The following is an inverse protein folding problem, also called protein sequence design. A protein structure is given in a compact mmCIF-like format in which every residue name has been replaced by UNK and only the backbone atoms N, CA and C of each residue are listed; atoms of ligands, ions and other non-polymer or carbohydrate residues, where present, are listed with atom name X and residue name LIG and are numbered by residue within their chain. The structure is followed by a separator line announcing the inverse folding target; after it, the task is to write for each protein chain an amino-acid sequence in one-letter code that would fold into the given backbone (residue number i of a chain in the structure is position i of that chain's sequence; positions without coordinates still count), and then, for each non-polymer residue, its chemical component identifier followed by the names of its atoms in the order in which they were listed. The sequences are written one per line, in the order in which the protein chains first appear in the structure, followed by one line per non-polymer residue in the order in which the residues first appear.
data_IF_902943751860
#
_entry.id   IF_902943751860
#
_cell.length_a   1.000
_cell.length_b   1.000
_cell.length_c   1.000
_cell.angle_alpha   90.00
_cell.angle_beta   90.00
_cell.angle_gamma   90.00
#
_symmetry.space_group_name_H-M   'P 1'
#
loop_
_entity.id
_entity.type
_entity.pdbx_description
1 polymer ?
#
# COMPACT_ATOMS: atom_id res chain seq x y z
N UNK A 1 -4.93 20.83 -37.56
CA UNK A 1 -4.97 21.45 -36.44
C UNK A 1 -5.01 20.88 -34.91
N UNK A 2 -3.92 20.21 -34.16
CA UNK A 2 -3.83 19.05 -33.18
C UNK A 2 -3.75 20.29 -32.12
N UNK A 3 -4.42 20.91 -31.16
CA UNK A 3 -4.95 21.47 -30.19
C UNK A 3 -4.42 20.12 -28.94
N UNK A 4 -3.08 20.30 -28.84
CA UNK A 4 -2.52 19.59 -27.55
C UNK A 4 -2.82 20.21 -26.18
N UNK A 5 -3.92 20.45 -25.73
CA UNK A 5 -4.57 21.24 -24.29
C UNK A 5 -4.69 20.29 -23.85
N UNK A 6 -4.55 20.49 -22.51
CA UNK A 6 -4.55 19.53 -21.22
C UNK A 6 -6.41 19.97 -21.15
N UNK A 7 -6.76 19.34 -21.03
CA UNK A 7 -7.97 18.85 -20.63
C UNK A 7 -8.86 19.05 -19.00
N UNK A 8 -8.77 20.04 -18.45
CA UNK A 8 -9.19 19.77 -17.07
C UNK A 8 -10.55 19.53 -16.57
N UNK A 9 -11.35 19.10 -17.78
CA UNK A 9 -12.39 17.93 -17.35
C UNK A 9 -12.02 17.04 -16.88
N UNK A 10 -11.71 15.98 -17.80
CA UNK A 10 -10.73 15.03 -17.39
C UNK A 10 -9.83 14.64 -16.69
N UNK A 11 -8.91 15.44 -16.63
CA UNK A 11 -8.47 16.05 -15.06
C UNK A 11 -9.36 16.09 -13.48
N UNK A 12 -9.87 16.67 -13.72
CA UNK A 12 -10.52 16.97 -12.48
C UNK A 12 -11.07 15.63 -12.12
N UNK A 13 -11.97 15.06 -13.04
CA UNK A 13 -12.59 13.43 -12.90
C UNK A 13 -11.43 12.03 -12.31
N UNK A 14 -10.40 12.52 -13.29
CA UNK A 14 -9.06 11.25 -12.79
C UNK A 14 -8.59 11.72 -11.48
N UNK A 15 -8.28 12.81 -10.94
CA UNK A 15 -8.01 13.64 -9.35
C UNK A 15 -8.80 12.95 -8.57
N UNK A 16 -10.08 12.82 -8.24
CA UNK A 16 -11.16 12.32 -7.71
C UNK A 16 -11.67 10.89 -7.94
N UNK A 17 -10.71 10.38 -9.05
CA UNK A 17 -11.02 8.80 -8.60
C UNK A 17 -9.69 8.24 -8.40
N UNK A 18 -8.20 9.03 -8.61
CA UNK A 18 -7.45 8.31 -7.87
C UNK A 18 -7.60 8.66 -6.20
N UNK A 19 -8.10 9.74 -6.03
CA UNK A 19 -8.42 9.78 -4.17
C UNK A 19 -9.02 9.22 -3.41
N UNK A 20 -9.84 8.41 -4.25
CA UNK A 20 -10.88 7.44 -4.05
C UNK A 20 -10.34 6.11 -4.20
N UNK A 21 -9.43 5.89 -4.75
CA UNK A 21 -8.20 4.90 -5.23
C UNK A 21 -7.68 4.92 -4.04
N UNK A 22 -6.61 5.71 -3.51
CA UNK A 22 -5.97 5.61 -2.67
C UNK A 22 -6.25 5.24 -1.44
N UNK A 23 -7.35 5.76 -0.44
CA UNK A 23 -8.08 5.76 0.30
C UNK A 23 -8.87 4.09 0.23
N UNK A 24 -9.21 3.67 -0.80
CA UNK A 24 -9.21 2.00 -0.67
C UNK A 24 -8.18 1.48 -0.49
N UNK A 25 -7.08 1.64 -1.08
CA UNK A 25 -5.89 1.31 -1.20
C UNK A 25 -5.22 0.77 0.15
N UNK A 26 -5.11 2.43 0.42
CA UNK A 26 -4.73 2.21 2.35
C UNK A 26 -5.38 1.33 3.38
N UNK A 27 -6.63 1.82 2.94
CA UNK A 27 -7.48 0.71 4.01
C UNK A 27 -7.18 -0.75 3.96
N UNK A 28 -7.46 -1.19 2.25
CA UNK A 28 -6.91 -2.64 1.92
C UNK A 28 -5.74 -3.38 2.35
N UNK A 29 -4.24 -1.91 2.54
CA UNK A 29 -3.19 -2.51 2.47
C UNK A 29 -2.77 -2.49 4.14
N UNK A 30 -3.10 -1.91 5.16
CA UNK A 30 -3.47 -1.61 6.92
C UNK A 30 -4.37 -2.72 6.83
N UNK A 31 -5.21 -3.37 6.46
CA UNK A 31 -5.69 -4.53 7.14
C UNK A 31 -4.66 -6.22 6.64
N UNK A 32 -4.03 -6.13 5.47
CA UNK A 32 -3.16 -7.06 4.97
C UNK A 32 -2.18 -7.35 6.46
N UNK A 33 -1.24 -6.05 6.11
CA UNK A 33 -0.22 -5.48 7.14
C UNK A 33 -0.79 -6.39 8.66
N UNK A 34 -1.57 -6.06 9.03
CA UNK A 34 -2.19 -5.85 10.56
C UNK A 34 -1.59 -7.58 10.51
N UNK A 35 -2.71 -8.50 9.59
CA UNK A 35 -2.58 -9.82 9.20
C UNK A 35 -0.85 -10.47 9.45
N UNK A 36 -0.33 -9.62 8.53
CA UNK A 36 1.54 -10.56 7.97
C UNK A 36 1.88 -10.24 9.57
N UNK A 37 1.68 -8.80 9.94
CA UNK A 37 2.49 -9.48 11.77
C UNK A 37 2.18 -10.31 12.44
N UNK A 38 1.06 -11.28 12.34
CA UNK A 38 1.16 -12.66 13.14
C UNK A 38 1.49 -13.63 12.72
N UNK A 39 1.83 -13.27 11.08
CA UNK A 39 2.76 -14.36 10.71
C UNK A 39 3.80 -14.35 11.32
N UNK A 40 4.60 -13.48 11.66
CA UNK A 40 5.74 -13.28 11.78
C UNK A 40 5.88 -13.75 13.12
N UNK A 41 4.97 -13.28 14.04
CA UNK A 41 4.75 -14.45 15.85
C UNK A 41 4.96 -15.99 15.60
N UNK A 42 4.52 -16.32 14.31
CA UNK A 42 4.70 -18.01 13.95
C UNK A 42 5.56 -18.21 13.57
N UNK A 43 6.61 -17.38 12.82
CA UNK A 43 7.84 -17.75 11.96
C UNK A 43 8.70 -17.68 13.27
N UNK A 44 8.81 -17.09 14.56
CA UNK A 44 9.76 -16.81 15.80
C UNK A 44 9.42 -17.58 16.51
N UNK A 45 7.81 -18.16 16.62
CA UNK A 45 7.41 -19.29 17.56
C UNK A 45 7.83 -20.85 17.10
N UNK A 46 8.11 -20.74 15.85
CA UNK A 46 8.70 -21.76 15.01
C UNK A 46 10.36 -22.09 14.83
N UNK A 47 11.08 -20.68 15.34
CA UNK A 47 12.20 -20.79 15.46
C UNK A 47 13.08 -20.25 13.67
N UNK A 48 12.11 -19.93 13.13
CA UNK A 48 12.57 -19.44 11.87
C UNK A 48 12.68 -17.84 11.44
N UNK A 49 14.35 -17.96 12.26
CA UNK A 49 14.13 -16.31 12.39
C UNK A 49 14.65 -15.87 11.36
N UNK A 50 15.32 -16.15 10.45
CA UNK A 50 15.80 -15.43 9.11
C UNK A 50 14.56 -15.26 8.33
N UNK A 51 13.70 -16.48 7.74
CA UNK A 51 12.37 -15.99 7.50
C UNK A 51 11.44 -15.23 8.29
N UNK A 52 11.49 -14.75 9.29
CA UNK A 52 10.76 -13.42 9.98
C UNK A 52 11.26 -12.67 9.68
N UNK A 53 12.95 -12.22 9.83
CA UNK A 53 13.72 -10.88 9.23
C UNK A 53 12.86 -10.33 7.72
N UNK A 54 13.03 -11.49 6.83
CA UNK A 54 12.24 -11.23 5.21
C UNK A 54 11.06 -10.63 5.27
N UNK A 55 10.62 -11.54 6.25
CA UNK A 55 8.60 -11.25 6.23
C UNK A 55 8.59 -9.80 7.21
N UNK A 56 9.74 -9.33 8.20
CA UNK A 56 9.46 -7.84 8.77
C UNK A 56 9.52 -6.75 7.78
N UNK A 57 11.03 -6.99 6.64
CA UNK A 57 11.23 -5.98 6.01
C UNK A 57 10.48 -5.67 4.64
N UNK A 58 9.77 -6.74 4.54
CA UNK A 58 8.21 -6.53 3.44
C UNK A 58 7.12 -5.74 4.23
N UNK A 59 6.71 -5.93 5.51
CA UNK A 59 5.66 -5.29 6.20
C UNK A 59 6.51 -3.73 6.63
N UNK A 60 7.70 -3.89 6.40
CA UNK A 60 8.03 -2.07 7.01
C UNK A 60 8.02 -1.67 5.54
N UNK A 61 8.32 -1.80 4.54
CA UNK A 61 8.05 -1.59 2.95
C UNK A 61 6.39 -1.00 2.58
N UNK A 62 5.57 -1.80 3.13
CA UNK A 62 4.52 -1.62 2.84
C UNK A 62 3.98 -0.84 4.02
N UNK A 63 4.20 -0.83 5.08
CA UNK A 63 3.88 0.32 6.52
C UNK A 63 4.43 1.67 5.77
N UNK A 64 5.59 1.96 4.92
CA UNK A 64 6.20 3.27 4.15
C UNK A 64 4.89 3.43 3.04
N UNK A 65 4.54 2.29 2.32
CA UNK A 65 3.79 2.64 1.03
C UNK A 65 2.41 3.27 1.75
N UNK A 66 1.64 2.55 2.71
CA UNK A 66 0.54 3.37 2.89
C UNK A 66 0.63 4.39 3.37
N UNK A 67 1.51 5.01 3.93
CA UNK A 67 1.97 6.05 4.55
C UNK A 67 2.11 7.30 3.03
N UNK A 68 2.28 6.81 2.16
CA UNK A 68 3.04 7.51 1.04
C UNK A 68 1.65 7.48 0.48
N UNK A 69 0.44 6.93 0.58
CA UNK A 69 -0.53 6.93 -0.06
C UNK A 69 -1.35 8.14 0.54
N UNK A 70 -1.58 8.23 2.04
CA UNK A 70 -2.10 9.06 3.10
C UNK A 70 -1.74 10.68 2.18
#
# INVERSE_FOLDING_TARGET
MFSSGPSYAKLKTNLRLSINRLKLLEKKKTELTQKARKEIADYIAAGKIERAKIRVEHIIREDYLVEAME
#
